data_IF_291598214235
#
_entry.id   IF_291598214235
#
_cell.length_a   1.000
_cell.length_b   1.000
_cell.length_c   1.000
_cell.angle_alpha   90.00
_cell.angle_beta   90.00
_cell.angle_gamma   90.00
#
_symmetry.space_group_name_H-M   'P 1'
#
loop_
_entity.id
_entity.type
_entity.pdbx_description
1 polymer ?
#
# COMPACT_ATOMS: atom_id res chain seq x y z
N UNK A 1 2.83 -3.21 -21.56
CA UNK A 1 2.91 -4.25 -22.14
C UNK A 1 3.96 -4.94 -21.36
N UNK A 2 4.45 -6.31 -20.66
CA UNK A 2 5.53 -6.32 -20.37
C UNK A 2 5.94 -8.07 -20.30
N UNK A 3 6.88 -8.04 -20.14
CA UNK A 3 7.60 -10.03 -20.22
C UNK A 3 8.02 -10.33 -19.32
N UNK A 4 7.96 -11.65 -18.71
CA UNK A 4 8.14 -12.38 -17.51
C UNK A 4 9.54 -12.77 -18.29
N UNK A 5 10.76 -12.18 -17.37
CA UNK A 5 12.20 -12.97 -17.56
C UNK A 5 12.35 -13.54 -16.72
N UNK A 6 13.22 -14.38 -16.23
CA UNK A 6 13.67 -15.48 -15.73
C UNK A 6 15.51 -15.45 -15.85
N UNK A 7 16.21 -15.27 -15.20
CA UNK A 7 17.71 -15.63 -15.55
C UNK A 7 18.57 -16.39 -14.50
N UNK A 8 20.03 -16.98 -15.05
CA UNK A 8 20.64 -18.05 -13.75
C UNK A 8 21.80 -17.22 -14.32
N UNK A 9 22.08 -16.52 -14.54
CA UNK A 9 23.27 -15.46 -14.89
C UNK A 9 23.89 -15.94 -15.95
N UNK A 10 23.73 -16.80 -16.27
CA UNK A 10 24.47 -17.41 -17.99
C UNK A 10 23.50 -17.24 -19.01
N UNK A 11 21.99 -17.88 -19.17
CA UNK A 11 21.27 -17.88 -20.04
C UNK A 11 19.79 -16.95 -18.95
N UNK A 12 19.05 -16.78 -20.11
CA UNK A 12 17.83 -16.04 -19.74
C UNK A 12 16.40 -16.70 -20.57
N UNK A 13 15.64 -16.63 -20.36
CA UNK A 13 13.88 -17.25 -20.43
C UNK A 13 13.08 -16.49 -20.62
N UNK A 14 12.17 -16.12 -21.27
CA UNK A 14 10.99 -15.52 -21.20
C UNK A 14 9.67 -16.29 -21.02
N UNK A 15 8.86 -16.27 -20.14
CA UNK A 15 7.66 -16.79 -19.66
C UNK A 15 6.69 -16.14 -19.84
N UNK A 16 6.49 -15.67 -21.34
CA UNK A 16 5.34 -15.02 -22.00
C UNK A 16 5.09 -13.51 -21.18
N UNK A 17 3.92 -12.95 -21.87
CA UNK A 17 3.77 -12.13 -21.68
C UNK A 17 2.75 -11.32 -20.92
N UNK A 18 2.71 -10.29 -20.20
CA UNK A 18 1.08 -9.53 -19.84
C UNK A 18 0.94 -8.41 -19.96
N UNK A 19 -0.55 -7.87 -20.30
CA UNK A 19 -1.37 -6.55 -20.70
C UNK A 19 -1.66 -5.99 -19.46
N UNK A 20 -0.90 -5.14 -18.45
CA UNK A 20 -1.47 -3.88 -17.68
C UNK A 20 -2.17 -2.82 -18.39
N UNK A 21 -2.52 -2.75 -19.37
CA UNK A 21 -3.44 -1.28 -19.33
C UNK A 21 -4.36 -1.09 -18.87
N UNK A 22 -5.19 -2.03 -17.91
CA UNK A 22 -6.13 -1.49 -17.32
C UNK A 22 -5.33 -0.79 -15.76
N UNK A 23 -5.15 0.44 -15.82
CA UNK A 23 -4.94 1.06 -14.57
C UNK A 23 -5.54 2.43 -14.10
N UNK A 24 -5.38 2.83 -13.16
CA UNK A 24 -5.94 4.70 -12.66
C UNK A 24 -4.54 5.04 -11.84
N UNK A 25 -4.14 6.03 -12.79
CA UNK A 25 -2.79 6.98 -12.04
C UNK A 25 -1.85 6.15 -11.30
N UNK A 26 -1.75 5.53 -12.37
CA UNK A 26 -0.19 4.33 -12.76
C UNK A 26 -0.67 3.06 -11.23
N UNK A 27 -1.57 3.20 -10.96
CA UNK A 27 -2.49 1.78 -10.41
C UNK A 27 -2.78 0.95 -11.01
N UNK A 28 -1.88 -0.19 -11.49
CA UNK A 28 -2.79 -1.18 -12.04
C UNK A 28 -3.99 -1.89 -11.21
N UNK A 29 -5.13 -2.08 -12.07
CA UNK A 29 -6.12 -2.54 -11.51
C UNK A 29 -6.65 -4.30 -12.22
N UNK A 30 -6.42 -4.68 -13.10
CA UNK A 30 -6.63 -5.12 -14.14
C UNK A 30 -5.14 -5.68 -15.18
N UNK A 31 -4.97 -7.13 -14.71
CA UNK A 31 -3.76 -7.89 -16.00
C UNK A 31 -3.98 -8.70 -16.54
N UNK A 32 -3.71 -9.28 -17.77
CA UNK A 32 -4.38 -9.99 -18.55
C UNK A 32 -2.66 -10.56 -18.86
N UNK A 33 -2.92 -12.41 -19.21
CA UNK A 33 -1.55 -13.40 -19.66
C UNK A 33 -2.42 -14.19 -20.91
N UNK A 34 -1.99 -14.62 -21.92
CA UNK A 34 -1.01 -13.42 -22.64
C UNK A 34 -2.02 -12.31 -23.15
N UNK A 35 -1.31 -11.16 -23.44
CA UNK A 35 -2.21 -10.61 -24.49
C UNK A 35 -3.12 -10.81 -25.28
N UNK A 36 -4.28 -9.81 -25.40
CA UNK A 36 -5.68 -10.14 -26.35
C UNK A 36 -4.99 -9.25 -27.47
N UNK A 37 -4.50 -8.08 -27.28
CA UNK A 37 -4.25 -7.04 -28.12
C UNK A 37 -2.62 -7.11 -29.20
N UNK A 38 -1.99 -8.23 -28.84
CA UNK A 38 -0.72 -8.33 -29.46
C UNK A 38 -0.35 -9.18 -30.28
N UNK A 39 -0.43 -8.78 -31.80
CA UNK A 39 -0.16 -9.93 -32.97
C UNK A 39 0.77 -10.20 -32.77
N UNK A 40 1.24 -11.79 -33.04
CA UNK A 40 2.71 -12.76 -33.27
C UNK A 40 3.89 -11.93 -33.56
N UNK A 41 3.72 -11.39 -34.49
CA UNK A 41 5.08 -10.02 -34.79
C UNK A 41 5.21 -9.79 -33.82
N UNK A 42 4.92 -8.77 -33.51
CA UNK A 42 4.85 -7.87 -32.43
C UNK A 42 5.25 -8.51 -31.00
N UNK A 43 4.75 -9.37 -30.80
CA UNK A 43 5.01 -10.33 -29.29
C UNK A 43 6.66 -10.91 -29.40
N UNK A 44 6.72 -11.53 -30.82
CA UNK A 44 8.00 -11.60 -30.81
C UNK A 44 9.08 -10.94 -30.52
N UNK A 45 9.08 -9.72 -31.29
CA UNK A 45 9.85 -8.66 -31.15
C UNK A 45 9.75 -8.23 -29.85
N UNK A 46 9.28 -7.70 -29.00
CA UNK A 46 9.36 -7.29 -27.52
C UNK A 46 9.88 -8.41 -26.80
N UNK A 47 9.56 -9.97 -27.18
CA UNK A 47 10.03 -10.66 -26.04
C UNK A 47 11.63 -10.86 -26.45
N UNK A 48 11.85 -10.74 -27.73
CA UNK A 48 13.67 -10.80 -28.31
C UNK A 48 14.01 -9.72 -27.57
N UNK A 49 13.26 -8.45 -27.70
CA UNK A 49 14.22 -7.12 -27.03
C UNK A 49 14.45 -7.23 -26.12
N UNK A 50 13.57 -7.50 -24.92
CA UNK A 50 13.50 -8.20 -23.32
C UNK A 50 14.43 -8.96 -22.89
N UNK A 51 14.92 -10.33 -23.71
CA UNK A 51 15.37 -11.21 -23.52
C UNK A 51 17.17 -10.69 -24.08
N UNK A 52 17.02 -9.67 -25.25
CA UNK A 52 18.43 -8.92 -25.80
C UNK A 52 19.08 -8.33 -24.89
N UNK A 53 18.07 -7.55 -23.83
CA UNK A 53 18.46 -6.30 -22.76
C UNK A 53 18.97 -7.66 -21.43
N UNK A 54 17.95 -8.25 -21.13
CA UNK A 54 18.45 -9.28 -20.30
C UNK A 54 19.77 -10.07 -20.23
N UNK A 55 20.19 -10.65 -21.33
CA UNK A 55 21.65 -11.65 -21.76
C UNK A 55 22.57 -10.20 -21.60
N UNK A 56 22.30 -9.40 -22.24
CA UNK A 56 23.91 -8.13 -22.30
C UNK A 56 24.20 -7.94 -20.66
N UNK A 57 23.19 -7.76 -19.15
CA UNK A 57 23.45 -7.54 -18.40
C UNK A 57 23.34 -8.71 -17.23
N UNK A 58 24.00 -10.01 -18.05
CA UNK A 58 23.81 -11.24 -17.12
C UNK A 58 22.78 -11.93 -16.04
N UNK A 59 21.29 -11.12 -16.79
CA UNK A 59 20.40 -11.20 -15.71
C UNK A 59 20.48 -12.35 -14.72
N UNK A 60 20.21 -12.52 -13.57
CA UNK A 60 20.09 -13.49 -12.61
C UNK A 60 18.65 -12.74 -11.48
N UNK A 61 18.09 -14.26 -11.64
CA UNK A 61 16.77 -14.01 -10.90
C UNK A 61 15.15 -14.04 -11.29
N UNK A 62 14.30 -12.94 -10.96
CA UNK A 62 12.85 -12.79 -11.86
C UNK A 62 13.32 -11.27 -12.11
N UNK A 63 12.57 -10.94 -13.08
CA UNK A 63 12.41 -9.69 -13.60
C UNK A 63 11.26 -9.60 -15.02
N UNK A 64 11.12 -8.28 -14.94
CA UNK A 64 9.70 -7.95 -16.04
C UNK A 64 10.55 -6.30 -16.29
N UNK A 65 10.46 -6.61 -18.13
CA UNK A 65 10.86 -5.85 -18.93
C UNK A 65 9.25 -5.23 -19.58
N UNK A 66 9.53 -4.09 -19.04
CA UNK A 66 7.98 -3.47 -19.12
C UNK A 66 7.92 -2.49 -20.44
N UNK A 67 7.12 -2.51 -21.78
CA UNK A 67 7.13 -1.78 -22.42
C UNK A 67 6.01 -0.87 -22.66
N UNK A 68 5.42 0.50 -23.62
CA UNK A 68 4.40 0.93 -23.91
C UNK A 68 4.67 0.81 -25.38
N UNK A 69 3.28 0.18 -25.83
CA UNK A 69 2.81 -0.29 -27.24
C UNK A 69 1.93 0.56 -27.74
N UNK A 70 2.07 1.11 -29.08
CA UNK A 70 1.20 1.97 -29.28
C UNK A 70 0.65 0.78 -30.88
N UNK A 71 -0.61 0.38 -30.99
CA UNK A 71 -0.40 -0.40 -32.03
C UNK A 71 -1.25 0.55 -33.31
N UNK A 72 -1.41 2.01 -33.30
CA UNK A 72 -1.66 2.67 -34.11
C UNK A 72 -0.26 3.37 -34.68
N UNK A 73 0.87 3.27 -34.07
CA UNK A 73 2.17 3.34 -34.59
C UNK A 73 2.74 2.78 -35.64
N UNK A 74 3.05 2.72 -37.01
CA UNK A 74 4.05 2.02 -37.59
C UNK A 74 4.93 2.15 -37.29
N UNK A 75 5.98 3.77 -37.28
CA UNK A 75 7.03 4.12 -37.16
C UNK A 75 7.71 3.50 -35.73
N UNK A 76 7.15 3.74 -34.86
CA UNK A 76 7.49 3.49 -33.42
C UNK A 76 6.65 2.69 -32.69
N UNK A 77 6.38 1.50 -33.02
CA UNK A 77 5.28 0.42 -32.69
C UNK A 77 5.15 0.53 -30.88
N UNK A 78 6.50 0.15 -30.37
CA UNK A 78 6.77 0.37 -28.95
C UNK A 78 8.10 0.82 -28.65
N UNK A 79 8.04 1.15 -27.70
CA UNK A 79 9.47 1.68 -26.19
C UNK A 79 9.51 0.90 -25.55
N UNK A 80 10.83 0.93 -25.16
CA UNK A 80 11.10 0.48 -23.31
C UNK A 80 10.79 1.59 -22.88
N UNK A 81 10.34 1.01 -21.13
CA UNK A 81 10.11 2.11 -20.23
C UNK A 81 11.35 1.84 -19.47
N UNK A 82 11.31 0.50 -18.61
CA UNK A 82 11.87 0.05 -17.40
C UNK A 82 12.16 -1.56 -17.45
N UNK A 83 12.66 -1.54 -16.42
CA UNK A 83 13.05 -3.19 -16.00
C UNK A 83 13.07 -3.42 -14.63
N UNK A 84 12.04 -4.25 -13.50
CA UNK A 84 11.54 -4.39 -12.42
C UNK A 84 12.19 -5.62 -11.92
N UNK A 85 13.29 -5.44 -11.34
CA UNK A 85 14.50 -6.82 -10.88
C UNK A 85 13.74 -7.37 -9.62
N UNK A 86 12.47 -7.55 -9.71
CA UNK A 86 11.60 -8.47 -8.65
C UNK A 86 10.60 -8.83 -9.03
N UNK A 87 10.25 -10.06 -8.15
CA UNK A 87 8.72 -10.76 -8.35
C UNK A 87 7.62 -9.37 -8.72
N UNK A 88 6.67 -9.65 -9.74
CA UNK A 88 5.21 -8.83 -9.67
C UNK A 88 4.41 -9.07 -8.86
N UNK A 89 2.89 -8.25 -8.86
CA UNK A 89 2.34 -8.78 -8.15
C UNK A 89 1.48 -9.38 -9.15
N UNK A 90 1.53 -8.93 -9.84
CA UNK A 90 0.97 -9.59 -11.39
C UNK A 90 1.18 -10.99 -11.88
N UNK A 91 2.45 -11.80 -11.09
CA UNK A 91 3.65 -12.93 -11.79
C UNK A 91 2.79 -14.00 -11.64
N UNK A 92 1.04 -14.00 -11.19
CA UNK A 92 0.32 -15.33 -10.99
C UNK A 92 -0.56 -15.30 -12.38
N UNK A 93 -0.48 -14.35 -13.19
CA UNK A 93 -1.17 -14.76 -14.41
C UNK A 93 -0.09 -15.55 -15.49
N UNK A 94 1.21 -15.14 -15.31
CA UNK A 94 2.52 -16.00 -16.00
C UNK A 94 1.98 -17.41 -15.44
N UNK A 95 2.05 -17.94 -14.00
CA UNK A 95 1.95 -18.79 -13.46
C UNK A 95 0.77 -19.76 -14.49
N UNK A 96 -0.55 -19.13 -13.91
CA UNK A 96 -1.49 -19.71 -14.56
C UNK A 96 -1.81 -20.23 -16.35
N UNK A 97 -0.75 -19.88 -16.75
CA UNK A 97 -0.53 -19.96 -18.33
C UNK A 97 0.52 -20.62 -19.28
N UNK A 98 1.75 -20.65 -17.87
CA UNK A 98 2.58 -21.50 -18.39
C UNK A 98 3.14 -22.77 -17.50
N UNK A 99 1.88 -22.52 -16.21
CA UNK A 99 1.88 -23.58 -15.26
C UNK A 99 3.84 -23.93 -14.40
N UNK A 100 4.70 -22.72 -14.61
CA UNK A 100 5.73 -22.55 -13.74
C UNK A 100 5.51 -21.77 -12.69
N UNK A 101 5.74 -22.17 -11.33
CA UNK A 101 6.01 -21.67 -9.95
C UNK A 101 7.22 -20.80 -10.25
N UNK A 102 6.72 -19.59 -10.21
CA UNK A 102 8.40 -18.38 -10.15
C UNK A 102 8.63 -17.99 -8.80
N UNK A 103 7.97 -18.63 -8.21
CA UNK A 103 8.27 -17.92 -6.42
C UNK A 103 9.63 -19.14 -6.36
N UNK A 104 9.08 -20.63 -6.56
CA UNK A 104 10.01 -21.81 -6.46
C UNK A 104 11.26 -21.63 -7.03
N UNK A 105 10.90 -21.32 -8.45
CA UNK A 105 12.12 -21.18 -9.66
C UNK A 105 12.81 -20.26 -8.88
N UNK A 106 12.75 -19.18 -8.60
CA UNK A 106 13.43 -17.53 -7.87
C UNK A 106 13.93 -18.68 -6.29
N UNK A 107 13.75 -19.49 -6.04
CA UNK A 107 14.65 -19.79 -4.52
C UNK A 107 15.48 -20.82 -5.10
N UNK A 108 15.19 -21.37 -5.87
CA UNK A 108 15.69 -22.93 -6.45
C UNK A 108 17.35 -21.94 -7.42
N UNK A 109 16.97 -20.85 -8.26
CA UNK A 109 18.28 -20.32 -8.79
C UNK A 109 18.75 -19.56 -7.73
N UNK A 110 18.09 -18.63 -7.10
CA UNK A 110 19.26 -18.15 -5.69
C UNK A 110 19.70 -19.42 -5.16
N UNK A 111 19.63 -20.57 -4.81
CA UNK A 111 20.33 -21.59 -4.47
C UNK A 111 21.24 -21.94 -5.21
N UNK A 112 21.58 -21.18 -6.38
CA UNK A 112 22.89 -21.65 -7.32
C UNK A 112 22.13 -22.91 -8.42
N UNK A 113 21.21 -23.50 -8.53
CA UNK A 113 20.70 -24.11 -9.80
C UNK A 113 20.63 -23.06 -10.86
N UNK A 114 20.67 -23.96 -12.21
CA UNK A 114 20.81 -23.76 -13.19
C UNK A 114 19.17 -23.47 -14.16
N UNK A 115 18.64 -23.04 -14.83
CA UNK A 115 17.60 -22.83 -16.01
C UNK A 115 17.48 -24.71 -16.56
N UNK A 116 18.01 -25.16 -16.60
CA UNK A 116 18.26 -26.29 -16.90
C UNK A 116 17.93 -27.07 -15.97
N UNK A 117 18.63 -27.41 -14.44
CA UNK A 117 18.00 -27.89 -13.71
C UNK A 117 16.90 -27.67 -13.18
N UNK A 118 16.10 -26.50 -13.75
CA UNK A 118 14.58 -26.45 -12.90
C UNK A 118 13.61 -26.85 -14.63
N UNK A 119 14.48 -27.74 -15.44
CA UNK A 119 13.55 -28.11 -16.30
C UNK A 119 13.54 -27.16 -17.25
N UNK A 120 13.80 -25.73 -17.13
CA UNK A 120 13.40 -25.03 -18.08
C UNK A 120 14.56 -24.92 -19.33
N UNK A 121 14.02 -25.13 -20.43
CA UNK A 121 14.60 -24.81 -21.72
C UNK A 121 14.81 -23.55 -22.18
N UNK A 122 15.32 -22.50 -22.57
CA UNK A 122 15.39 -21.46 -23.05
C UNK A 122 14.90 -21.07 -25.05
N UNK A 123 15.35 -22.93 -24.84
CA UNK A 123 15.32 -22.85 -26.39
C UNK A 123 13.90 -23.32 -26.90
N UNK A 124 13.20 -24.00 -25.91
CA UNK A 124 11.91 -24.53 -25.88
C UNK A 124 11.04 -24.15 -24.06
N UNK A 125 10.97 -22.84 -24.57
CA UNK A 125 9.94 -22.14 -23.19
C UNK A 125 8.44 -22.50 -22.79
N UNK A 126 8.01 -22.98 -21.81
CA UNK A 126 7.17 -23.63 -21.33
C UNK A 126 5.96 -23.32 -22.80
N UNK A 127 4.55 -23.62 -23.41
CA UNK A 127 3.54 -23.30 -23.88
C UNK A 127 2.68 -22.59 -23.32
N UNK A 128 2.22 -21.27 -23.52
CA UNK A 128 1.21 -20.17 -22.97
C UNK A 128 -0.08 -21.42 -23.23
N UNK A 129 -0.85 -21.28 -22.51
CA UNK A 129 -1.87 -22.42 -22.16
C UNK A 129 -3.54 -21.35 -22.02
N UNK A 130 -4.11 -21.21 -23.02
CA UNK A 130 -5.27 -20.32 -22.92
C UNK A 130 -5.47 -19.01 -22.54
N UNK A 131 -5.86 -18.18 -21.94
CA UNK A 131 -5.79 -16.88 -21.02
C UNK A 131 -6.04 -17.02 -19.46
N UNK A 132 -5.50 -15.97 -18.75
CA UNK A 132 -5.81 -15.77 -17.47
C UNK A 132 -5.86 -14.32 -17.20
N UNK A 133 -6.37 -13.89 -16.28
CA UNK A 133 -6.96 -12.38 -15.69
C UNK A 133 -6.79 -12.37 -14.30
N UNK A 134 -5.82 -11.67 -13.84
CA UNK A 134 -5.98 -11.24 -12.86
C UNK A 134 -6.93 -10.26 -12.25
N UNK A 135 -7.60 -9.69 -11.25
CA UNK A 135 -8.62 -8.19 -10.99
C UNK A 135 -7.34 -8.00 -9.11
N UNK A 136 -6.84 -6.61 -8.86
CA UNK A 136 -6.59 -6.29 -7.81
C UNK A 136 -8.05 -5.75 -6.85
N UNK A 137 -8.16 -6.75 -5.83
CA UNK A 137 -9.64 -6.43 -4.96
C UNK A 137 -8.76 -5.18 -3.26
N UNK A 138 -8.86 -4.26 -3.73
CA UNK A 138 -8.61 -3.35 -2.90
C UNK A 138 -9.56 -3.12 -1.27
N UNK A 139 -8.98 -3.11 -0.73
CA UNK A 139 -9.76 -1.83 0.60
C UNK A 139 -9.73 -0.35 0.07
N UNK A 140 -10.11 0.13 -0.94
CA UNK A 140 -10.48 1.12 -1.47
C UNK A 140 -11.91 1.56 -2.11
N UNK A 141 -12.52 2.90 -1.94
CA UNK A 141 -13.52 3.61 -3.20
C UNK A 141 -12.36 3.87 -3.82
N UNK A 142 -13.74 4.88 -4.81
CA UNK A 142 -13.24 5.64 -5.61
C UNK A 142 -14.07 6.82 -5.67
N UNK A 143 -13.62 8.39 -4.91
CA UNK A 143 -14.01 9.47 -5.06
C UNK A 143 -14.85 10.15 -6.60
N UNK A 144 -15.53 10.89 -6.68
CA UNK A 144 -16.15 11.58 -8.04
C UNK A 144 -14.50 11.66 -9.03
N UNK A 145 -13.71 12.53 -8.72
CA UNK A 145 -12.61 12.73 -9.22
C UNK A 145 -11.32 11.79 -9.42
N UNK A 146 -12.09 10.18 -8.92
CA UNK A 146 -10.96 8.96 -9.40
C UNK A 146 -9.68 9.07 -8.61
N UNK A 147 -9.92 9.74 -7.34
CA UNK A 147 -9.04 9.67 -5.98
C UNK A 147 -9.43 8.23 -5.02
N UNK A 148 -8.23 7.08 -4.67
CA UNK A 148 -8.58 6.18 -3.85
C UNK A 148 -8.96 6.50 -2.42
N UNK A 149 -9.88 6.71 -1.26
CA UNK A 149 -10.76 7.14 -0.31
C UNK A 149 -10.04 5.05 0.18
N UNK A 150 -9.47 4.82 1.12
CA UNK A 150 -8.59 3.88 1.91
C UNK A 150 -10.16 3.33 2.39
N UNK A 151 -10.35 2.26 2.31
CA UNK A 151 -11.43 1.46 3.27
C UNK A 151 -10.99 1.04 4.42
N UNK A 152 -11.91 1.47 5.54
CA UNK A 152 -11.35 1.03 7.11
C UNK A 152 -12.24 0.22 7.79
N UNK A 153 -12.26 -0.82 8.47
CA UNK A 153 -12.95 -1.52 9.41
C UNK A 153 -12.39 -2.85 9.59
N UNK A 154 -13.67 -3.97 10.33
CA UNK A 154 -12.83 -5.15 10.29
C UNK A 154 -13.95 -6.04 9.25
N UNK A 155 -13.25 -6.69 8.71
CA UNK A 155 -13.99 -7.83 7.61
C UNK A 155 -14.63 -8.67 7.85
N UNK A 156 -16.05 -7.98 8.41
CA UNK A 156 -17.41 -8.75 8.63
C UNK A 156 -17.47 -10.27 8.22
N UNK A 157 -17.36 -10.22 7.01
CA UNK A 157 -17.31 -11.02 5.80
C UNK A 157 -16.85 -11.21 4.87
N UNK A 158 -15.63 -12.28 4.18
CA UNK A 158 -14.93 -12.56 3.69
C UNK A 158 -15.00 -13.65 2.77
N UNK A 159 -16.41 -13.70 1.61
CA UNK A 159 -16.05 -15.15 0.86
C UNK A 159 -15.75 -14.64 -0.34
N UNK A 160 -14.66 -15.66 -1.21
CA UNK A 160 -13.85 -15.71 -2.14
C UNK A 160 -14.57 -16.75 -2.92
N UNK A 161 -14.23 -16.55 -4.66
CA UNK A 161 -14.97 -17.69 -5.11
C UNK A 161 -13.81 -18.64 -5.48
N UNK A 162 -13.90 -19.75 -5.20
CA UNK A 162 -12.99 -20.77 -5.82
C UNK A 162 -13.60 -22.04 -6.92
N UNK A 163 -12.78 -23.02 -6.92
CA UNK A 163 -13.12 -23.82 -7.80
C UNK A 163 -12.63 -23.66 -8.91
N UNK A 164 -12.61 -25.12 -10.43
CA UNK A 164 -11.38 -24.86 -11.40
C UNK A 164 -11.40 -23.90 -11.97
N UNK A 165 -9.92 -23.16 -12.70
CA UNK A 165 -9.39 -22.51 -12.69
C UNK A 165 -9.37 -20.60 -12.44
N UNK A 166 -9.77 -21.12 -10.57
CA UNK A 166 -9.92 -19.67 -10.35
C UNK A 166 -9.05 -20.09 -8.93
N UNK A 167 -8.22 -18.92 -8.64
CA UNK A 167 -7.44 -18.72 -7.82
C UNK A 167 -6.99 -17.38 -7.12
N UNK A 168 -7.14 -17.45 -5.57
CA UNK A 168 -7.08 -16.19 -4.94
C UNK A 168 -5.96 -16.77 -3.98
N UNK A 169 -5.16 -15.17 -4.24
CA UNK A 169 -4.16 -15.26 -3.45
C UNK A 169 -4.37 -13.68 -2.65
N UNK A 170 -4.38 -14.06 -0.71
CA UNK A 170 -5.55 -12.88 -0.12
C UNK A 170 -4.34 -13.19 1.33
N UNK A 171 -4.42 -12.00 1.72
CA UNK A 171 -3.90 -12.25 3.46
C UNK A 171 -5.34 -12.06 3.90
N UNK A 172 -6.34 -11.40 3.35
CA UNK A 172 -7.75 -11.23 4.17
C UNK A 172 -8.41 -12.36 4.65
N UNK A 173 -8.96 -12.32 5.79
CA UNK A 173 -9.93 -13.54 6.64
C UNK A 173 -10.80 -12.47 7.42
N UNK A 174 -11.67 -13.18 7.62
CA UNK A 174 -13.16 -12.75 8.09
C UNK A 174 -12.37 -12.66 9.69
N UNK A 175 -13.11 -11.46 10.58
CA UNK A 175 -12.27 -10.81 11.82
C UNK A 175 -11.49 -9.91 11.43
N UNK A 176 -10.76 -9.81 10.49
CA UNK A 176 -9.84 -9.22 10.83
C UNK A 176 -9.71 -7.74 10.21
N UNK A 177 -9.38 -6.99 10.91
CA UNK A 177 -8.93 -5.83 10.92
C UNK A 177 -8.06 -5.06 9.69
N UNK A 178 -8.01 -4.76 8.57
CA UNK A 178 -6.72 -4.51 7.45
C UNK A 178 -5.75 -2.92 7.98
N UNK A 179 -4.44 -3.14 8.69
CA UNK A 179 -4.19 -1.95 9.04
C UNK A 179 -3.85 -1.12 7.81
N UNK A 180 -3.82 0.36 8.32
CA UNK A 180 -3.96 1.51 7.10
C UNK A 180 -2.78 1.98 7.06
N UNK A 181 -1.30 0.97 7.36
CA UNK A 181 0.31 1.13 7.29
C UNK A 181 0.50 0.00 5.92
N UNK A 182 -0.41 -0.15 5.77
CA UNK A 182 0.38 -1.31 4.32
C UNK A 182 -0.64 -0.53 3.04
N UNK A 183 -0.44 -1.60 1.88
CA UNK A 183 -1.24 -1.08 0.93
C UNK A 183 -2.13 -1.69 0.68
N UNK A 184 -3.41 -0.99 -0.17
CA UNK A 184 -4.86 -1.31 0.19
C UNK A 184 -4.96 -2.93 -0.44
N UNK A 185 -4.58 -3.53 -1.34
CA UNK A 185 -4.42 -4.55 -1.38
C UNK A 185 -5.08 -5.65 -0.54
N UNK A 186 -6.26 -6.43 -0.95
CA UNK A 186 -6.62 -7.51 0.20
C UNK A 186 -6.55 -8.57 -0.43
N UNK A 187 -7.03 -9.38 -2.09
CA UNK A 187 -6.64 -10.31 -2.49
C UNK A 187 -6.76 -10.14 -3.94
N UNK A 188 -6.21 -10.87 -4.54
CA UNK A 188 -5.57 -11.12 -6.16
C UNK A 188 -7.01 -11.73 -6.53
N UNK A 189 -7.06 -11.69 -7.39
CA UNK A 189 -8.87 -12.80 -7.59
C UNK A 189 -8.39 -13.49 -9.60
N UNK A 190 -7.49 -14.33 -9.86
CA UNK A 190 -6.97 -14.87 -10.97
C UNK A 190 -8.25 -15.67 -11.37
N UNK A 191 -8.51 -15.96 -12.64
CA UNK A 191 -8.94 -16.06 -13.62
C UNK A 191 -8.61 -17.26 -14.49
N UNK A 192 -8.46 -18.35 -14.73
CA UNK A 192 -7.93 -19.04 -15.63
C UNK A 192 -8.91 -20.05 -16.87
N UNK A 193 -8.52 -19.54 -18.26
CA UNK A 193 -9.18 -20.54 -19.13
C UNK A 193 -7.80 -21.24 -20.30
N UNK A 194 -8.49 -22.26 -20.60
CA UNK A 194 -7.83 -23.18 -21.35
C UNK A 194 -7.84 -22.93 -22.79
N UNK A 195 -9.32 -21.93 -22.88
CA UNK A 195 -9.88 -21.88 -24.54
C UNK A 195 -8.47 -20.76 -24.94
N UNK A 196 -8.50 -20.79 -25.91
CA UNK A 196 -8.04 -19.16 -26.92
C UNK A 196 -8.89 -18.30 -27.58
N UNK A 197 -9.70 -18.39 -26.96
CA UNK A 197 -11.31 -17.47 -26.80
C UNK A 197 -11.29 -16.84 -25.83
N UNK A 198 -10.34 -15.34 -25.82
CA UNK A 198 -10.47 -13.94 -24.90
C UNK A 198 -11.51 -13.80 -23.94
N UNK A 199 -13.14 -14.07 -24.29
CA UNK A 199 -13.99 -14.06 -24.05
C UNK A 199 -14.74 -15.50 -23.02
N UNK A 200 -14.03 -16.20 -23.39
CA UNK A 200 -14.37 -17.39 -22.47
C UNK A 200 -13.68 -16.91 -20.87
N UNK A 201 -12.55 -16.38 -21.13
CA UNK A 201 -12.14 -16.23 -19.36
C UNK A 201 -12.65 -14.99 -18.90
N UNK A 202 -12.82 -13.96 -19.67
CA UNK A 202 -13.49 -12.54 -19.40
C UNK A 202 -14.99 -13.07 -18.46
N UNK A 203 -15.53 -14.08 -19.60
CA UNK A 203 -16.96 -14.55 -19.04
C UNK A 203 -17.34 -15.31 -17.41
N UNK A 204 -15.81 -15.91 -17.34
CA UNK A 204 -15.40 -16.77 -16.06
C UNK A 204 -15.41 -15.60 -15.10
N UNK A 205 -14.53 -14.58 -15.45
CA UNK A 205 -14.40 -13.46 -14.58
C UNK A 205 -15.38 -12.79 -14.09
N UNK A 206 -15.82 -12.34 -15.02
CA UNK A 206 -17.65 -11.43 -14.26
C UNK A 206 -18.04 -12.44 -13.42
N UNK A 207 -18.31 -14.19 -13.54
CA UNK A 207 -18.63 -14.88 -12.52
C UNK A 207 -17.67 -15.08 -11.34
N UNK A 208 -16.99 -14.89 -11.32
CA UNK A 208 -16.28 -15.30 -9.82
C UNK A 208 -15.83 -13.67 -9.15
N UNK A 209 -15.84 -12.80 -9.88
CA UNK A 209 -16.32 -11.11 -9.11
C UNK A 209 -17.99 -10.99 -8.84
N UNK A 210 -18.43 -11.40 -9.24
CA UNK A 210 -20.11 -11.60 -8.84
C UNK A 210 -20.09 -12.74 -7.58
N UNK A 211 -19.08 -13.34 -7.59
CA UNK A 211 -19.63 -14.58 -6.25
C UNK A 211 -18.84 -14.02 -5.11
N UNK A 212 -17.96 -13.01 -5.12
CA UNK A 212 -17.56 -12.25 -4.02
C UNK A 212 -18.23 -11.74 -2.80
N UNK A 213 -17.92 -11.97 -2.08
CA UNK A 213 -18.90 -11.23 -0.84
C UNK A 213 -17.66 -10.54 0.39
N UNK A 214 -17.75 -9.11 0.36
CA UNK A 214 -17.45 -8.29 1.17
C UNK A 214 -17.59 -7.77 2.13
N UNK A 215 -17.84 -8.06 3.37
CA UNK A 215 -19.05 -6.85 3.96
C UNK A 215 -17.89 -6.29 5.35
N UNK A 216 -18.18 -5.14 6.06
CA UNK A 216 -17.47 -4.33 6.84
C UNK A 216 -15.78 -3.61 6.37
N UNK A 217 -15.63 -3.78 5.70
CA UNK A 217 -14.86 -3.21 4.45
C UNK A 217 -15.64 -2.13 3.05
N UNK A 218 -15.28 -1.18 3.13
CA UNK A 218 -15.37 -0.69 1.70
C UNK A 218 -14.49 -0.83 0.74
N UNK A 219 -14.70 -1.61 -0.68
CA UNK A 219 -13.65 -2.21 -1.95
C UNK A 219 -14.20 -1.78 -2.81
N UNK A 220 -13.12 -1.85 -3.90
CA UNK A 220 -12.99 -1.73 -5.19
C UNK A 220 -14.20 -2.77 -6.09
N UNK A 221 -14.56 -3.72 -5.70
CA UNK A 221 -15.25 -4.62 -6.02
C UNK A 221 -16.65 -4.20 -6.91
N UNK A 222 -17.37 -3.23 -6.65
CA UNK A 222 -18.08 -3.17 -7.30
C UNK A 222 -17.86 -2.10 -8.76
N UNK A 223 -16.59 -1.53 -8.75
CA UNK A 223 -15.99 -0.63 -9.67
C UNK A 223 -14.98 -1.93 -10.73
N UNK A 224 -14.61 -3.02 -10.47
CA UNK A 224 -13.62 -4.32 -11.07
C UNK A 224 -15.27 -5.36 -11.97
N UNK A 225 -16.23 -4.85 -11.26
CA UNK A 225 -17.50 -5.66 -12.14
C UNK A 225 -18.18 -4.79 -12.97
N UNK A 226 -18.06 -3.19 -12.65
CA UNK A 226 -18.54 -2.79 -13.62
C UNK A 226 -17.58 -2.48 -14.85
N UNK A 227 -16.15 -2.64 -14.40
CA UNK A 227 -14.92 -3.07 -15.57
C UNK A 227 -15.33 -4.38 -16.74
N UNK A 228 -15.59 -5.27 -15.87
CA UNK A 228 -15.69 -6.59 -16.13
C UNK A 228 -17.16 -6.55 -17.40
N UNK A 229 -17.84 -5.84 -16.99
CA UNK A 229 -19.45 -5.87 -17.93
C UNK A 229 -19.33 -4.55 -19.22
N UNK A 230 -18.09 -4.08 -19.21
CA UNK A 230 -17.76 -2.81 -20.21
C UNK A 230 -18.02 -3.30 -21.82
N UNK A 231 -18.39 -3.30 -22.60
CA UNK A 231 -17.91 -3.70 -24.46
C UNK A 231 -16.80 -3.35 -24.85
N UNK A 232 -15.98 -2.24 -24.23
CA UNK A 232 -14.56 -1.99 -24.66
C UNK A 232 -13.87 -3.50 -24.00
N UNK A 233 -14.32 -3.97 -22.39
CA UNK A 233 -13.22 -5.29 -22.03
C UNK A 233 -13.24 -6.47 -23.07
N UNK A 234 -14.32 -6.42 -24.01
CA UNK A 234 -14.88 -7.52 -24.71
C UNK A 234 -14.26 -7.76 -26.10
N UNK A 235 -13.60 -6.42 -26.36
CA UNK A 235 -13.17 -6.10 -27.77
C UNK A 235 -11.89 -5.39 -27.51
N UNK A 236 -11.84 -5.60 -26.35
CA UNK A 236 -9.99 -4.91 -26.01
C UNK A 236 -9.69 -3.84 -26.78
N UNK A 237 -10.71 -2.59 -27.26
CA UNK A 237 -10.40 -1.07 -27.01
C UNK A 237 -10.17 -0.67 -26.33
N UNK A 238 -9.47 -0.72 -25.35
CA UNK A 238 -8.71 -0.01 -24.08
C UNK A 238 -6.96 0.32 -24.58
N UNK A 239 -7.01 0.96 -23.38
CA UNK A 239 -5.74 1.86 -23.50
C UNK A 239 -5.20 2.31 -22.01
N UNK A 240 -3.99 2.64 -21.88
CA UNK A 240 -3.49 3.66 -20.47
C UNK A 240 -4.53 4.58 -19.86
N UNK A 241 -4.87 5.00 -20.75
CA UNK A 241 -6.40 6.43 -19.98
C UNK A 241 -7.72 6.04 -20.26
N UNK A 242 -7.86 4.59 -20.56
CA UNK A 242 -8.96 4.26 -20.98
C UNK A 242 -10.17 4.46 -19.20
N UNK A 243 -9.58 4.11 -18.49
CA UNK A 243 -10.13 4.14 -17.13
C UNK A 243 -10.61 5.64 -16.73
N UNK A 244 -9.74 6.23 -16.94
CA UNK A 244 -9.89 7.66 -16.66
C UNK A 244 -11.02 8.22 -17.08
N UNK A 245 -11.26 8.24 -18.77
CA UNK A 245 -11.69 8.61 -19.77
C UNK A 245 -13.42 8.20 -19.42
N UNK A 246 -13.97 7.05 -19.56
CA UNK A 246 -14.62 6.42 -18.81
C UNK A 246 -15.43 6.49 -17.64
N UNK A 247 -14.43 7.33 -16.50
CA UNK A 247 -14.75 6.87 -15.17
C UNK A 247 -15.88 7.50 -14.61
N UNK A 248 -16.74 8.40 -15.22
CA UNK A 248 -17.94 8.35 -14.89
C UNK A 248 -19.33 7.91 -14.71
N UNK A 249 -19.04 6.66 -16.05
CA UNK A 249 -19.82 5.63 -16.15
C UNK A 249 -19.36 4.57 -15.49
N UNK A 250 -18.36 4.34 -15.40
CA UNK A 250 -18.00 3.09 -14.54
C UNK A 250 -18.54 3.53 -12.76
N UNK A 251 -18.30 5.18 -12.38
CA UNK A 251 -18.80 5.28 -11.35
C UNK A 251 -20.64 4.67 -10.79
N UNK A 252 -20.97 5.28 -11.76
CA UNK A 252 -22.56 5.08 -11.60
C UNK A 252 -22.81 3.45 -12.08
N UNK A 253 -22.25 2.77 -13.02
CA UNK A 253 -22.45 1.47 -12.92
C UNK A 253 -22.25 0.84 -11.48
N UNK A 254 -20.91 1.34 -10.90
CA UNK A 254 -20.63 0.48 -9.38
C UNK A 254 -21.16 1.09 -8.69
N UNK A 255 -22.46 1.95 -8.24
CA UNK A 255 -23.01 2.21 -7.63
C UNK A 255 -24.50 1.34 -7.61
N UNK A 256 -24.68 1.02 -8.94
CA UNK A 256 -25.98 0.40 -9.24
C UNK A 256 -25.50 -0.93 -8.86
N UNK A 257 -24.68 -1.42 -9.01
CA UNK A 257 -24.03 -2.90 -9.02
C UNK A 257 -23.69 -3.04 -7.36
N UNK A 258 -23.58 -2.16 -6.20
CA UNK A 258 -23.05 -2.05 -4.84
C UNK A 258 -24.91 -2.04 -4.60
N UNK A 259 -25.43 -1.40 -4.60
CA UNK A 259 -26.93 -1.50 -4.02
C UNK A 259 -27.73 -2.99 -4.58
N UNK A 260 -27.50 -3.31 -5.69
CA UNK A 260 -28.08 -4.86 -6.15
C UNK A 260 -27.33 -6.25 -5.38
N UNK A 261 -26.04 -5.85 -4.93
CA UNK A 261 -25.36 -6.63 -4.17
C UNK A 261 -25.68 -7.19 -2.77
N UNK A 262 -26.46 -6.20 -2.28
CA UNK A 262 -26.96 -6.27 -0.46
C UNK A 262 -28.52 -5.64 -0.79
N UNK A 263 -29.46 -6.43 -1.60
CA UNK A 263 -30.55 -5.87 -1.34
C UNK A 263 -31.12 -6.14 0.35
N UNK A 264 -31.65 -4.72 0.78
CA UNK A 264 -32.08 -4.63 2.28
C UNK A 264 -33.00 -6.04 2.03
N UNK A 265 -32.64 -6.81 3.10
CA UNK A 265 -33.61 -7.80 3.87
C UNK A 265 -34.72 -7.31 3.80
N UNK A 266 -35.92 -7.96 2.92
CA UNK A 266 -37.31 -7.92 3.44
C UNK A 266 -38.08 -8.50 4.59
N UNK A 267 -37.59 -7.69 5.59
CA UNK A 267 -37.75 -8.13 7.31
C UNK A 267 -37.66 -7.23 8.46
N UNK A 268 -38.10 -5.46 7.77
CA UNK A 268 -38.36 -4.65 9.10
C UNK A 268 -37.47 -4.79 10.08
N UNK A 269 -35.86 -4.10 9.41
CA UNK A 269 -35.49 -2.72 10.61
C UNK A 269 -34.09 -2.31 9.69
N UNK A 270 -34.57 -1.26 9.66
CA UNK A 270 -33.87 0.09 8.86
C UNK A 270 -32.37 -0.44 8.65
N UNK A 271 -31.85 -0.42 7.70
CA UNK A 271 -30.29 -0.82 7.09
C UNK A 271 -30.04 0.62 6.10
N UNK A 272 -30.75 1.20 6.07
CA UNK A 272 -30.72 2.65 5.52
C UNK A 272 -29.70 3.57 5.90
N UNK A 273 -28.67 2.99 6.06
CA UNK A 273 -27.31 3.81 6.00
C UNK A 273 -25.90 3.10 6.05
N UNK A 274 -25.71 2.91 4.35
CA UNK A 274 -24.49 1.87 3.98
C UNK A 274 -23.47 2.84 3.55
N UNK A 275 -23.71 4.38 4.00
CA UNK A 275 -22.76 5.63 3.77
C UNK A 275 -22.82 5.95 5.05
N UNK A 276 -23.18 5.60 6.37
CA UNK A 276 -22.61 5.95 7.50
C UNK A 276 -22.05 5.02 8.48
N UNK A 277 -20.97 5.40 9.27
CA UNK A 277 -20.22 5.10 10.41
C UNK A 277 -22.20 4.88 11.15
N UNK A 278 -21.81 3.43 12.01
CA UNK A 278 -22.92 3.14 12.73
C UNK A 278 -23.78 4.43 13.66
N UNK A 279 -25.00 4.75 13.82
CA UNK A 279 -25.09 6.27 14.22
C UNK A 279 -24.33 6.50 15.38
N UNK A 280 -23.76 7.26 14.68
CA UNK A 280 -22.60 8.36 15.78
C UNK A 280 -23.62 8.80 16.60
N UNK A 281 -23.61 8.59 18.15
CA UNK A 281 -24.49 9.48 19.01
C UNK A 281 -24.20 10.88 18.62
N UNK A 282 -25.58 11.75 18.22
CA UNK A 282 -25.53 12.58 17.40
C UNK A 282 -23.64 13.43 17.61
N UNK A 283 -23.03 13.25 16.77
CA UNK A 283 -21.65 13.54 17.16
C UNK A 283 -21.82 14.94 17.69
N UNK A 284 -20.85 15.11 18.67
CA UNK A 284 -21.13 16.14 19.50
C UNK A 284 -20.07 17.66 18.47
N UNK A 285 -20.88 18.43 18.23
CA UNK A 285 -20.45 19.12 17.55
C UNK A 285 -19.45 19.98 18.10
N UNK A 286 -18.77 19.54 19.21
CA UNK A 286 -17.57 19.77 20.02
C UNK A 286 -16.60 18.58 19.62
N UNK A 287 -17.13 17.40 18.79
CA UNK A 287 -15.92 16.03 18.76
C UNK A 287 -15.04 16.36 17.58
N UNK A 288 -13.49 16.81 18.22
CA UNK A 288 -12.66 16.34 17.06
C UNK A 288 -12.51 14.82 16.62
N UNK A 289 -12.37 14.55 15.43
CA UNK A 289 -12.68 13.49 14.71
C UNK A 289 -11.21 12.94 13.90
N UNK A 290 -10.82 11.88 13.73
CA UNK A 290 -9.97 11.24 12.88
C UNK A 290 -10.15 11.79 11.58
N UNK A 291 -8.96 12.18 10.92
CA UNK A 291 -9.34 12.67 9.30
C UNK A 291 -9.13 11.46 8.35
N UNK A 292 -8.53 10.65 8.86
CA UNK A 292 -8.18 9.58 8.13
C UNK A 292 -8.26 8.22 8.60
N UNK A 293 -7.76 6.67 8.29
CA UNK A 293 -7.50 6.01 8.41
C UNK A 293 -6.44 5.61 9.24
N UNK A 294 -5.87 6.22 10.21
CA UNK A 294 -4.72 5.53 11.02
C UNK A 294 -4.34 5.13 12.37
N UNK A 295 -3.03 4.61 12.86
CA UNK A 295 -2.97 4.23 14.28
C UNK A 295 -2.38 5.46 15.25
N UNK A 296 -3.27 5.36 16.28
CA UNK A 296 -2.93 6.76 17.00
C UNK A 296 -1.47 6.09 18.05
N UNK A 297 -1.05 7.05 17.75
CA UNK A 297 0.71 7.10 17.92
C UNK A 297 0.27 7.60 20.07
N UNK A 298 0.10 8.77 20.01
CA UNK A 298 -0.03 9.46 21.27
C UNK A 298 -1.08 10.30 21.45
N UNK A 299 -1.30 10.54 22.94
CA UNK A 299 -1.92 11.83 22.70
C UNK A 299 -0.84 13.04 23.28
N UNK A 300 -0.87 14.34 23.02
CA UNK A 300 -0.26 15.29 23.30
C UNK A 300 -1.46 16.43 24.45
N UNK A 301 -2.40 15.95 24.75
CA UNK A 301 -3.06 16.52 25.68
C UNK A 301 -3.43 15.37 26.89
N UNK A 302 -4.06 15.95 27.73
CA UNK A 302 -4.80 15.12 29.11
C UNK A 302 -6.43 16.31 28.62
N UNK A 303 -7.14 14.98 29.82
CA UNK A 303 -8.52 15.54 29.83
C UNK A 303 -8.22 16.82 31.33
N UNK A 304 -9.08 17.48 30.73
CA UNK A 304 -9.16 18.88 31.57
C UNK A 304 -8.67 20.00 31.05
N UNK A 305 -7.19 19.73 29.69
CA UNK A 305 -6.31 20.67 29.63
C UNK A 305 -7.09 21.47 28.80
N UNK A 306 -6.48 22.96 28.28
CA UNK A 306 -7.15 24.17 27.29
C UNK A 306 -5.80 23.97 26.54
N UNK A 307 -6.54 24.19 25.74
CA UNK A 307 -5.61 24.33 24.35
C UNK A 307 -6.28 25.75 23.51
N UNK A 308 -5.01 26.02 22.49
CA UNK A 308 -4.91 27.32 21.26
C UNK A 308 -6.05 26.69 20.52
N UNK A 309 -6.40 26.84 19.55
CA UNK A 309 -6.33 27.01 18.12
C UNK A 309 -4.99 26.14 17.43
N UNK A 310 -4.73 25.52 16.40
CA UNK A 310 -3.86 24.98 16.15
C UNK A 310 -3.07 24.42 16.80
N UNK A 311 -2.82 24.43 18.30
CA UNK A 311 -2.26 23.32 19.06
C UNK A 311 -2.36 21.43 18.89
N UNK A 312 -1.39 21.30 18.89
CA UNK A 312 -1.06 19.83 18.93
C UNK A 312 -2.39 18.98 20.12
N UNK A 313 -2.96 18.21 19.52
CA UNK A 313 -4.07 16.97 20.25
C UNK A 313 -3.29 15.35 20.06
N UNK A 314 -2.93 15.16 19.18
CA UNK A 314 -2.34 13.91 19.09
C UNK A 314 -1.52 13.72 17.77
N UNK A 315 -0.66 12.53 17.67
CA UNK A 315 -0.17 11.78 16.62
C UNK A 315 -0.33 10.49 16.07
N UNK A 316 -0.90 10.62 14.84
CA UNK A 316 -1.65 9.83 14.32
C UNK A 316 -0.56 9.39 12.98
N UNK A 317 -0.55 7.54 13.10
CA UNK A 317 0.50 6.88 12.15
C UNK A 317 -0.41 6.47 10.68
N UNK A 318 0.32 7.20 9.60
CA UNK A 318 -1.14 6.38 8.51
C UNK A 318 -0.04 6.33 7.12
N UNK A 319 -0.17 5.25 6.96
CA UNK A 319 1.26 5.08 5.79
C UNK A 319 2.81 5.79 5.96
N UNK A 320 3.01 4.55 7.00
CA UNK A 320 4.12 5.14 7.89
C UNK A 320 4.26 6.07 7.63
N UNK A 321 3.85 7.33 7.70
CA UNK A 321 4.00 8.71 8.17
C UNK A 321 3.39 9.34 9.67
N UNK A 322 4.21 10.11 10.27
CA UNK A 322 3.11 10.74 11.35
C UNK A 322 2.69 12.23 10.84
N UNK A 323 1.48 12.52 11.04
CA UNK A 323 0.16 13.42 10.95
C UNK A 323 -0.11 13.84 12.59
N UNK A 324 0.58 15.15 12.54
CA UNK A 324 -0.08 15.82 14.04
C UNK A 324 -1.71 16.10 13.56
N UNK A 325 -2.50 15.70 14.54
CA UNK A 325 -4.14 16.39 14.62
C UNK A 325 -3.99 17.48 15.61
N UNK A 326 -4.30 18.73 14.63
CA UNK A 326 -4.37 19.97 15.26
C UNK A 326 -5.80 20.16 16.08
N UNK A 327 -6.18 21.15 17.01
CA UNK A 327 -6.84 21.49 17.65
C UNK A 327 -7.86 22.58 16.66
N UNK A 328 -8.61 22.43 16.41
CA UNK A 328 -9.88 23.22 15.24
C UNK A 328 -10.43 24.57 15.96
N UNK A 329 -9.96 24.89 17.20
CA UNK A 329 -10.47 25.94 17.54
C UNK A 329 -9.97 26.31 19.17
N UNK A 330 -10.06 26.74 20.12
CA UNK A 330 -9.60 26.77 21.43
C UNK A 330 -10.52 26.24 22.19
N UNK A 331 -9.78 25.62 23.10
CA UNK A 331 -11.05 25.00 24.11
C UNK A 331 -10.12 23.74 24.82
N UNK A 332 -11.18 23.12 25.66
CA UNK A 332 -10.95 22.35 26.79
C UNK A 332 -11.66 20.70 26.69
N UNK A 333 -10.18 19.88 26.53
CA UNK A 333 -10.19 18.78 26.77
C UNK A 333 -11.29 17.92 27.68
N UNK A 334 -12.71 17.58 27.20
CA UNK A 334 -13.29 16.96 28.00
C UNK A 334 -13.35 15.40 28.14
N UNK A 335 -12.98 14.59 27.05
CA UNK A 335 -12.94 13.68 26.92
C UNK A 335 -11.49 12.85 25.81
N UNK A 336 -11.13 11.86 26.13
CA UNK A 336 -10.15 10.87 24.80
C UNK A 336 -11.21 9.74 24.93
N UNK A 337 -11.25 9.53 23.58
CA UNK A 337 -12.14 8.17 23.31
C UNK A 337 -11.08 7.11 22.71
N UNK A 338 -10.03 7.32 22.96
CA UNK A 338 -8.83 6.12 21.95
C UNK A 338 -7.55 6.07 22.58
N UNK A 339 -6.98 4.26 22.98
CA UNK A 339 -6.26 4.64 23.60
C UNK A 339 -4.85 4.86 22.88
N UNK A 340 -3.75 5.23 22.91
CA UNK A 340 -2.38 4.86 22.17
C UNK A 340 -1.93 3.40 21.53
N UNK A 341 -1.68 3.26 20.35
CA UNK A 341 -1.66 1.99 19.78
C UNK A 341 -3.30 1.15 18.82
N UNK A 342 -4.61 2.02 19.18
CA UNK A 342 -5.93 1.53 18.80
C UNK A 342 -5.67 2.05 17.15
N UNK A 343 -6.65 1.64 16.33
CA UNK A 343 -6.93 1.14 15.00
C UNK A 343 -7.72 2.61 14.48
N UNK A 344 -7.76 3.09 14.10
CA UNK A 344 -8.92 4.38 13.63
C UNK A 344 -9.19 4.67 12.11
N UNK A 345 -10.87 4.41 12.31
CA UNK A 345 -11.78 4.66 10.86
C UNK A 345 -11.68 6.02 10.70
N UNK A 346 -11.83 6.43 9.64
CA UNK A 346 -12.01 8.19 8.81
C UNK A 346 -13.24 8.57 9.84
N UNK A 347 -13.23 9.85 10.02
CA UNK A 347 -14.38 9.88 10.82
C UNK A 347 -14.53 9.64 12.10
N UNK A 348 -14.12 8.62 13.11
CA UNK A 348 -14.53 7.79 14.41
C UNK A 348 -13.74 9.67 15.17
N UNK A 349 -14.74 9.82 16.36
CA UNK A 349 -14.71 10.79 17.44
C UNK A 349 -13.79 10.23 17.88
N UNK A 350 -12.44 10.84 17.96
CA UNK A 350 -10.97 10.90 19.31
C UNK A 350 -11.24 11.77 20.45
N UNK A 351 -11.64 12.94 20.54
CA UNK A 351 -11.60 13.59 21.78
C UNK A 351 -13.22 14.59 21.32
N UNK A 352 -13.80 15.04 22.53
CA UNK A 352 -14.34 16.32 22.73
C UNK A 352 -13.61 17.36 22.94
N UNK A 353 -13.59 18.44 22.66
CA UNK A 353 -13.11 19.72 22.79
C UNK A 353 -14.21 20.78 23.35
N UNK A 354 -14.75 21.31 24.38
CA UNK A 354 -15.79 22.32 24.67
C UNK A 354 -14.82 23.52 24.15
N UNK A 355 -15.74 24.61 23.27
CA UNK A 355 -15.02 26.21 23.23
C UNK A 355 -14.50 26.87 24.70
N UNK A 356 -13.76 27.41 24.76
CA UNK A 356 -14.16 28.63 25.61
C UNK A 356 -13.41 29.41 25.34
N UNK A 357 -14.50 30.55 25.77
CA UNK A 357 -15.22 31.96 25.34
C UNK A 357 -14.01 32.77 25.89
N UNK A 358 -13.35 32.12 27.16
CA UNK A 358 -12.19 33.34 28.19
C UNK A 358 -11.17 33.40 27.56
N UNK A 359 -11.12 35.18 27.52
CA UNK A 359 -10.12 35.62 26.57
C UNK A 359 -8.88 35.75 27.46
N UNK A 360 -8.98 35.44 28.92
CA UNK A 360 -7.24 35.43 29.48
C UNK A 360 -7.03 34.21 29.75
N UNK A 361 -7.66 32.70 29.51
CA UNK A 361 -7.56 31.18 29.03
C UNK A 361 -6.75 31.43 27.59
N UNK A 362 -7.29 32.02 27.03
CA UNK A 362 -6.73 32.04 25.24
C UNK A 362 -5.58 32.97 25.29
N UNK A 363 -5.29 34.06 26.01
CA UNK A 363 -3.99 34.60 26.34
C UNK A 363 -2.59 33.67 26.87
N UNK A 364 -2.89 33.17 28.03
CA UNK A 364 -2.58 31.97 28.63
C UNK A 364 -1.38 31.03 27.58
N UNK A 365 -2.71 30.62 26.76
CA UNK A 365 -2.35 29.01 25.97
C UNK A 365 -1.61 29.85 24.94
N UNK A 366 -2.15 31.32 24.42
CA UNK A 366 -1.21 31.52 22.96
C UNK A 366 0.16 32.35 23.36
N UNK A 367 0.30 32.68 24.73
CA UNK A 367 1.43 33.08 25.16
C UNK A 367 2.39 32.05 25.76
N UNK A 368 2.28 30.93 26.26
CA UNK A 368 2.96 29.93 26.53
C UNK A 368 3.47 29.48 24.77
N UNK A 369 2.84 29.10 23.86
CA UNK A 369 3.07 28.42 22.87
C UNK A 369 4.04 29.66 21.60
N UNK A 370 3.99 30.76 21.83
CA UNK A 370 4.06 31.90 21.48
C UNK A 370 5.97 32.07 21.75
N UNK A 371 6.36 31.87 22.82
CA UNK A 371 7.37 32.12 23.44
C UNK A 371 8.63 31.41 22.71
N UNK A 372 9.50 31.71 22.09
CA UNK A 372 10.59 30.88 21.51
C UNK A 372 11.65 30.51 22.55
N UNK A 373 11.54 31.10 23.40
CA UNK A 373 12.67 30.23 24.49
C UNK A 373 11.69 28.85 25.46
N UNK A 374 10.81 29.12 25.08
CA UNK A 374 9.74 28.02 25.90
C UNK A 374 9.83 26.56 25.33
N UNK A 375 10.74 26.10 26.34
CA UNK A 375 11.20 24.32 25.81
C UNK A 375 9.99 23.58 25.90
N UNK A 376 9.23 22.73 24.80
CA UNK A 376 8.16 21.99 24.71
C UNK A 376 8.64 20.70 25.38
N UNK A 377 7.87 20.23 26.21
CA UNK A 377 7.77 19.31 27.07
C UNK A 377 8.25 17.85 26.45
N UNK A 378 8.02 17.72 25.24
CA UNK A 378 8.66 16.37 23.92
C UNK A 378 10.20 16.92 23.99
N UNK A 379 10.72 18.16 23.70
CA UNK A 379 11.47 18.57 23.40
C UNK A 379 12.37 18.60 24.09
N UNK A 380 12.26 18.69 25.74
CA UNK A 380 12.51 18.30 26.91
C UNK A 380 13.70 17.23 27.00
N UNK A 381 12.42 16.07 26.46
CA UNK A 381 12.64 14.48 26.25
C UNK A 381 13.35 14.67 25.69
N UNK A 382 13.65 14.97 24.18
CA UNK A 382 15.03 14.99 23.24
C UNK A 382 15.80 15.13 23.94
N UNK A 383 16.19 16.52 24.80
CA UNK A 383 17.59 16.84 25.50
C UNK A 383 18.00 16.18 25.83
N UNK A 384 17.21 15.68 27.01
CA UNK A 384 17.43 14.61 28.18
C UNK A 384 17.96 13.30 27.80
N UNK A 385 17.47 12.64 26.99
CA UNK A 385 17.63 11.46 25.89
C UNK A 385 19.32 11.46 25.34
N UNK A 386 19.25 12.49 24.32
CA UNK A 386 20.65 12.95 23.90
C UNK A 386 21.34 13.48 24.95
N UNK A 387 21.57 13.54 26.29
CA UNK A 387 22.38 14.56 26.90
C UNK A 387 23.03 12.91 27.85
N UNK A 388 22.47 11.62 28.19
CA UNK A 388 22.87 10.27 28.44
C UNK A 388 23.87 10.05 27.54
N UNK A 389 24.03 10.64 26.55
CA UNK A 389 25.34 9.98 25.39
C UNK A 389 26.55 10.95 25.23
N UNK A 390 26.45 11.98 25.82
CA UNK A 390 26.91 13.13 25.81
C UNK A 390 28.57 12.59 27.43
N UNK A 391 29.21 12.79 27.09
CA UNK A 391 30.72 12.81 27.95
C UNK A 391 30.30 13.01 28.96
N UNK A 392 29.85 14.60 29.50
CA UNK A 392 29.28 15.56 30.81
C UNK A 392 28.71 13.86 31.58
N UNK A 393 27.49 13.26 31.02
CA UNK A 393 26.62 12.68 31.66
C UNK A 393 26.97 11.16 31.79
N UNK A 394 28.48 10.88 30.87
CA UNK A 394 29.16 9.47 31.70
C UNK A 394 30.32 9.39 32.40
N UNK A 395 30.64 10.22 33.51
CA UNK A 395 31.94 10.46 34.29
C UNK A 395 32.33 8.83 34.35
N UNK A 396 31.67 7.95 34.76
CA UNK A 396 32.04 6.82 35.46
C UNK A 396 33.00 6.01 33.68
N UNK A 397 32.23 6.30 32.68
CA UNK A 397 33.29 5.92 31.74
C UNK A 397 34.56 6.50 31.01
N UNK A 398 34.15 7.82 31.06
CA UNK A 398 35.84 9.16 30.74
C UNK A 398 36.75 8.71 31.73
N UNK A 399 36.25 8.71 32.96
CA UNK A 399 37.24 8.64 34.10
C UNK A 399 38.40 7.44 33.80
N UNK A 400 37.39 5.96 33.08
CA UNK A 400 38.07 5.07 33.20
C UNK A 400 39.17 5.37 31.55
N UNK A 401 38.84 5.73 30.88
CA UNK A 401 39.26 6.06 29.63
C UNK A 401 40.62 7.01 29.83
N UNK A 402 40.22 8.30 30.47
CA UNK A 402 41.61 8.69 30.67
C UNK A 402 42.68 8.27 31.72
N UNK A 403 41.97 7.47 32.73
CA UNK A 403 42.76 6.58 33.22
C UNK A 403 44.00 5.69 32.46
N UNK A 404 43.34 5.50 31.62
CA UNK A 404 43.79 4.05 30.24
C UNK A 404 44.74 5.54 29.55
N UNK A 405 45.19 6.81 29.79
CA UNK A 405 45.86 7.65 29.19
C UNK A 405 45.05 7.69 27.47
N UNK A 406 43.94 7.49 27.25
CA UNK A 406 43.20 7.64 25.92
C UNK A 406 42.12 9.11 26.15
N UNK A 407 42.05 8.94 25.23
CA UNK A 407 40.99 10.60 24.76
C UNK A 407 39.36 9.41 24.64
N UNK A 408 38.49 10.06 25.09
CA UNK A 408 37.42 9.76 24.50
C UNK A 408 37.21 9.35 22.72
N UNK A 409 35.75 9.16 22.43
CA UNK A 409 35.08 9.34 20.88
C UNK A 409 35.07 10.63 20.86
N UNK A 410 34.12 11.33 21.91
CA UNK A 410 33.56 12.71 21.11
C UNK A 410 35.16 13.72 21.56
N UNK A 411 36.25 13.19 22.48
CA UNK A 411 36.82 14.08 22.45
C UNK A 411 37.83 14.04 21.16
N UNK A 412 37.80 13.04 20.50
CA UNK A 412 38.72 12.68 19.40
C UNK A 412 37.93 13.72 17.85
N UNK A 413 37.00 13.10 18.01
CA UNK A 413 35.87 14.03 17.39
C UNK A 413 35.88 15.21 16.84
N UNK A 414 35.97 16.15 18.43
CA UNK A 414 36.20 17.29 18.28
C UNK A 414 37.50 18.14 18.41
N UNK A 415 38.60 17.50 18.56
CA UNK A 415 39.88 17.73 17.86
C UNK A 415 39.50 17.67 16.56
N UNK A 416 39.01 16.89 15.69
CA UNK A 416 39.48 16.83 14.28
C UNK A 416 38.00 17.89 13.34
N UNK A 417 36.91 17.96 13.69
CA UNK A 417 36.18 18.47 13.57
C UNK A 417 36.28 20.32 14.00
N UNK A 418 35.82 21.36 12.98
CA UNK A 418 35.49 22.64 13.41
C UNK A 418 34.81 22.63 14.56
N UNK A 419 34.87 23.60 15.35
CA UNK A 419 33.94 24.48 16.28
C UNK A 419 32.59 24.26 15.59
N UNK A 420 31.61 23.17 16.49
CA UNK A 420 30.02 23.31 15.45
C UNK A 420 29.58 22.79 14.66
N UNK A 421 31.06 22.50 13.75
CA UNK A 421 30.09 21.78 12.55
C UNK A 421 29.88 20.38 12.56
N UNK A 422 30.20 19.41 13.22
CA UNK A 422 30.03 17.97 13.72
C UNK A 422 28.22 17.99 13.66
N UNK A 423 27.81 16.94 12.34
CA UNK A 423 26.00 16.63 12.55
C UNK A 423 26.43 15.26 12.77
N UNK A 424 26.15 14.52 13.92
CA UNK A 424 25.91 13.57 14.34
C UNK A 424 24.72 12.59 13.76
N UNK A 425 25.11 11.33 13.10
CA UNK A 425 24.00 10.27 12.96
C UNK A 425 23.61 9.13 13.86
N UNK A 426 22.41 9.13 13.80
CA UNK A 426 22.12 8.19 15.02
C UNK A 426 22.58 8.25 16.60
N UNK A 427 22.25 8.70 16.97
CA UNK A 427 22.87 9.32 18.20
C UNK A 427 22.29 8.65 19.34
N UNK A 428 21.01 8.56 19.05
CA UNK A 428 20.29 7.57 20.12
C UNK A 428 20.25 5.81 19.81
N UNK A 429 20.76 5.70 18.61
CA UNK A 429 20.56 4.23 19.18
C UNK A 429 21.11 3.49 19.94
N UNK A 430 20.58 2.05 19.95
CA UNK A 430 21.16 1.09 21.12
C UNK A 430 21.48 -0.30 20.25
N UNK A 431 21.80 -1.14 21.18
CA UNK A 431 22.37 -1.90 20.99
C UNK A 431 21.26 -2.94 20.50
N UNK A 432 20.93 -3.57 19.40
CA UNK A 432 19.83 -4.58 18.85
C UNK A 432 19.78 -5.95 20.09
N UNK A 433 19.91 -5.62 21.64
CA UNK A 433 19.69 -6.62 22.53
C UNK A 433 18.84 -7.34 23.27
N UNK A 434 17.72 -7.09 22.75
CA UNK A 434 16.07 -6.50 23.70
C UNK A 434 15.84 -7.99 24.20
N UNK A 435 16.51 -9.35 23.52
CA UNK A 435 16.16 -10.54 24.28
C UNK A 435 16.78 -10.63 25.43
N UNK A 436 17.66 -9.88 25.83
CA UNK A 436 18.65 -10.39 26.90
C UNK A 436 19.01 -8.86 27.94
N UNK A 437 18.40 -8.29 27.37
CA UNK A 437 18.95 -6.62 27.99
C UNK A 437 17.46 -5.79 27.84
N UNK A 438 16.80 -5.47 29.47
CA UNK A 438 15.76 -4.90 29.37
C UNK A 438 15.82 -3.17 28.48
N UNK A 439 14.59 -2.35 28.30
CA UNK A 439 15.08 -1.36 27.46
C UNK A 439 14.89 -0.30 27.96
N UNK A 440 15.27 -0.26 29.50
CA UNK A 440 16.08 1.10 30.44
C UNK A 440 17.65 0.39 29.84
#
# INVERSE_FOLDING_TARGET
IEVQVLGDGAQVIALGERECTLQRRFQKLVEIAPSPSLTPELRQRITADALTMARTVAYEGLGTFEFLVDLASESLPYVFIEANPRLQVEHTITEEVTGVDLVQAQIQLAAGQSLHDLGLDPSAPPPVQGFAMQWRINAETLDAQGGAVPGSGVLMRFDLPAGPGVRVDTHGVAGATPSPHYDTLLAKLIVSSRSRRFADVLRRAQRALAECRIEGVATNLALLRAVAERPEMASQQVHTRWVEQVLPALLDASKNIAASAYPESAGGQNHSNLAGAAPTPAADPNSVCAPMPARLVQWAVAVGDVVAAGADLAVLESMKMEHVLLAPHAGRVQSLAAAPGAYLVQAQPLLVLEPVQDAAVMAQAQAQENDPDHIRADLQRVIDRHAFTLDAHRPAAVAKRHAQGQRTARENIADLCDAGSFIEYGQLAVAAQARRRSME
#
